data_IF_743746997823
#
_entry.id   IF_743746997823
#
_cell.length_a   1.000
_cell.length_b   1.000
_cell.length_c   1.000
_cell.angle_alpha   90.00
_cell.angle_beta   90.00
_cell.angle_gamma   90.00
#
_symmetry.space_group_name_H-M   'P 1'
#
loop_
_entity.id
_entity.type
_entity.pdbx_description
1 polymer ?
#
# COMPACT_ATOMS: atom_id res chain seq x y z
N UNK A 1 -16.82 -26.67 31.74
CA UNK A 1 -15.38 -26.31 32.09
C UNK A 1 -14.53 -26.53 30.94
N UNK A 2 -13.76 -25.45 30.73
CA UNK A 2 -13.09 -24.22 31.00
C UNK A 2 -12.81 -23.17 30.37
N UNK A 3 -12.98 -22.32 30.91
CA UNK A 3 -13.01 -21.13 30.14
C UNK A 3 -11.17 -20.67 29.88
N UNK A 4 -10.94 -19.75 29.55
CA UNK A 4 -9.48 -19.41 28.85
C UNK A 4 -9.24 -19.64 27.62
N UNK A 5 -9.06 -18.44 26.75
CA UNK A 5 -8.79 -17.37 26.80
C UNK A 5 -9.79 -16.43 25.94
N UNK A 6 -10.16 -15.26 26.26
CA UNK A 6 -10.44 -14.03 25.93
C UNK A 6 -9.15 -13.26 26.29
N UNK A 7 -7.95 -13.39 25.73
CA UNK A 7 -6.64 -12.39 25.78
C UNK A 7 -7.32 -11.34 25.38
N UNK A 8 -7.34 -10.62 26.34
CA UNK A 8 -7.93 -9.34 26.30
C UNK A 8 -6.83 -8.27 25.28
N UNK A 9 -7.34 -7.51 24.52
CA UNK A 9 -6.14 -6.78 23.27
C UNK A 9 -6.04 -6.02 23.97
N UNK A 10 -5.21 -5.46 24.90
CA UNK A 10 -4.64 -4.63 25.50
C UNK A 10 -3.50 -3.84 24.82
N UNK A 11 -3.64 -2.52 24.85
CA UNK A 11 -2.51 -2.00 23.90
C UNK A 11 -0.93 -2.29 23.93
N UNK A 12 -0.81 -3.03 24.84
CA UNK A 12 0.79 -3.64 25.19
C UNK A 12 1.10 -4.40 24.35
N UNK A 13 -0.21 -5.25 24.40
CA UNK A 13 -0.18 -6.81 23.56
C UNK A 13 -0.14 -6.80 21.40
N UNK A 14 -1.40 -5.24 21.58
CA UNK A 14 -1.83 -4.49 20.39
C UNK A 14 -0.67 -4.90 19.16
N UNK A 15 -0.37 -5.77 17.84
CA UNK A 15 0.61 -5.36 17.34
C UNK A 15 -0.34 -5.24 15.45
N UNK A 16 0.01 -3.77 15.72
CA UNK A 16 -0.67 -3.67 13.91
C UNK A 16 0.04 -3.83 12.54
N UNK A 17 1.36 -3.95 13.12
CA UNK A 17 2.48 -4.42 12.01
C UNK A 17 2.58 -5.91 12.15
N UNK A 18 2.52 -6.76 12.70
CA UNK A 18 2.77 -8.01 12.82
C UNK A 18 2.20 -8.55 11.47
N UNK A 19 3.14 -9.45 10.70
CA UNK A 19 2.21 -10.01 9.49
C UNK A 19 1.17 -11.44 10.11
N UNK A 20 1.48 -12.08 11.36
CA UNK A 20 0.55 -13.08 11.89
C UNK A 20 -1.28 -11.96 12.00
N UNK A 21 -0.90 -10.91 12.21
CA UNK A 21 -2.56 -10.20 11.89
C UNK A 21 -2.90 -9.79 10.85
N UNK A 22 -2.42 -10.08 9.46
CA UNK A 22 -2.95 -10.29 8.41
C UNK A 22 -3.03 -11.23 7.48
N UNK A 23 -2.60 -12.61 8.39
CA UNK A 23 -3.03 -13.99 7.86
C UNK A 23 -4.07 -14.56 7.02
N UNK A 24 -5.17 -14.33 8.13
CA UNK A 24 -6.47 -14.64 7.60
C UNK A 24 -7.05 -13.04 6.99
N UNK A 25 -6.49 -12.48 6.58
CA UNK A 25 -7.29 -11.31 5.96
C UNK A 25 -7.34 -9.88 7.03
N UNK A 26 -7.36 -8.60 6.49
CA UNK A 26 -7.50 -7.23 7.38
C UNK A 26 -7.87 -7.81 8.79
N UNK A 27 -7.26 -7.22 10.09
CA UNK A 27 -7.75 -7.25 11.04
C UNK A 27 -8.55 -6.49 11.84
N UNK A 28 -9.74 -6.64 11.18
CA UNK A 28 -10.92 -5.47 11.02
C UNK A 28 -11.58 -5.29 12.49
N UNK A 29 -11.28 -6.33 13.14
CA UNK A 29 -12.11 -6.24 14.61
C UNK A 29 -10.29 -5.59 15.74
N UNK A 30 -9.59 -5.63 15.41
CA UNK A 30 -8.17 -5.07 16.42
C UNK A 30 -8.29 -3.23 15.34
N UNK A 31 -8.72 -3.09 14.50
CA UNK A 31 -8.97 -1.77 13.96
C UNK A 31 -9.88 -0.92 14.24
N UNK A 32 -10.78 -2.24 14.92
CA UNK A 32 -12.54 -1.36 15.45
C UNK A 32 -11.77 -0.77 16.91
N UNK A 33 -11.16 -1.58 17.84
CA UNK A 33 -11.03 -1.74 18.60
C UNK A 33 -9.70 -0.65 18.94
N UNK A 34 -9.21 -0.06 18.55
CA UNK A 34 -8.23 0.82 18.13
C UNK A 34 -8.68 1.90 17.96
N UNK A 35 -9.59 2.34 16.72
CA UNK A 35 -10.52 3.64 16.44
C UNK A 35 -11.11 4.02 17.98
N UNK A 36 -11.85 2.88 18.54
CA UNK A 36 -12.73 3.43 19.28
C UNK A 36 -11.63 3.80 20.90
N UNK A 37 -10.78 2.83 21.16
CA UNK A 37 -10.00 2.98 22.50
C UNK A 37 -8.90 4.02 22.42
N UNK A 38 -7.71 3.75 21.88
CA UNK A 38 -6.77 4.44 21.33
C UNK A 38 -6.15 4.60 19.81
N UNK A 39 -7.59 5.96 19.00
CA UNK A 39 -7.04 6.58 17.87
C UNK A 39 -5.86 6.68 17.26
N UNK A 40 -5.42 6.99 17.90
CA UNK A 40 -3.22 7.67 17.81
C UNK A 40 -3.11 7.04 19.31
N UNK A 41 -2.25 5.86 19.14
CA UNK A 41 -1.52 5.63 19.70
C UNK A 41 0.11 5.20 19.61
N UNK A 42 0.80 4.63 20.70
CA UNK A 42 2.49 4.97 20.57
C UNK A 42 2.39 3.14 20.56
N UNK A 43 3.12 2.80 19.35
CA UNK A 43 3.34 1.32 19.23
C UNK A 43 4.78 1.09 19.06
N UNK A 44 5.45 0.18 19.71
CA UNK A 44 6.71 -0.66 19.87
C UNK A 44 6.58 -1.02 18.23
N UNK A 45 7.94 -0.71 17.25
CA UNK A 45 8.71 -1.96 16.79
C UNK A 45 9.42 -2.74 17.07
N UNK A 46 8.77 -3.86 16.38
CA UNK A 46 9.34 -5.13 16.94
C UNK A 46 10.16 -5.99 15.63
N UNK A 47 10.14 -5.48 14.57
CA UNK A 47 10.78 -6.22 13.30
C UNK A 47 12.17 -5.12 12.72
N UNK A 48 13.09 -6.34 12.29
CA UNK A 48 14.18 -5.66 12.51
C UNK A 48 14.27 -4.52 11.26
N UNK A 49 14.98 -3.85 11.18
CA UNK A 49 14.80 -2.41 10.46
C UNK A 49 13.83 -1.46 11.34
N UNK A 50 13.05 -2.14 11.82
CA UNK A 50 12.23 -0.70 12.11
C UNK A 50 12.40 0.13 13.34
N UNK A 51 11.91 1.29 13.48
CA UNK A 51 11.88 2.38 14.58
C UNK A 51 11.30 1.38 15.81
N UNK A 52 12.15 1.83 16.65
CA UNK A 52 11.88 1.68 17.92
C UNK A 52 10.65 1.54 18.94
N UNK A 53 9.96 2.71 18.33
CA UNK A 53 8.65 2.87 18.42
C UNK A 53 8.13 3.92 17.31
N UNK A 54 6.48 3.75 17.26
CA UNK A 54 5.92 5.29 16.05
C UNK A 54 4.51 4.96 16.21
N UNK A 55 3.62 5.96 15.88
CA UNK A 55 2.56 6.24 16.36
C UNK A 55 1.39 5.70 15.46
N UNK A 56 0.79 4.74 15.41
CA UNK A 56 -0.46 4.32 14.65
C UNK A 56 -1.65 5.01 14.76
N UNK A 57 -1.92 5.37 13.44
CA UNK A 57 -3.20 6.68 13.36
C UNK A 57 -4.48 6.17 12.42
N UNK A 58 -5.66 5.66 13.05
CA UNK A 58 -6.44 4.27 12.73
C UNK A 58 -7.97 5.13 12.42
N UNK A 59 -8.45 6.52 12.74
CA UNK A 59 -9.25 7.17 12.35
C UNK A 59 -8.81 7.83 10.71
N UNK A 60 -10.12 7.48 10.12
CA UNK A 60 -9.99 8.06 8.74
C UNK A 60 -9.26 10.01 8.58
N UNK A 61 -10.31 10.51 9.57
CA UNK A 61 -10.28 12.11 9.66
C UNK A 61 -8.31 12.20 10.11
N UNK A 62 -7.90 11.84 11.02
CA UNK A 62 -6.39 11.58 11.45
C UNK A 62 -5.43 11.55 10.56
N UNK A 63 -5.74 10.36 9.92
CA UNK A 63 -4.88 9.82 8.40
C UNK A 63 -5.03 11.34 7.34
N UNK A 64 -5.98 11.47 7.19
CA UNK A 64 -6.05 12.84 6.57
C UNK A 64 -5.86 14.01 6.61
N UNK A 65 -5.73 13.92 8.19
CA UNK A 65 -4.62 15.85 8.73
C UNK A 65 -3.42 15.03 8.79
N UNK A 66 -2.74 14.11 8.95
CA UNK A 66 -1.31 13.82 8.67
C UNK A 66 -0.84 13.93 7.61
N UNK A 67 -1.68 12.83 6.47
CA UNK A 67 -1.40 13.26 4.98
C UNK A 67 -1.48 14.60 4.53
N UNK A 68 -2.36 15.77 5.26
CA UNK A 68 -2.57 17.19 4.56
C UNK A 68 -1.09 17.92 4.84
N UNK A 69 -0.80 17.68 6.48
CA UNK A 69 0.09 18.93 7.28
C UNK A 69 1.63 18.21 7.13
N UNK A 70 2.10 18.04 5.46
CA UNK A 70 3.57 17.95 4.70
C UNK A 70 4.04 18.70 5.63
N UNK A 71 4.44 19.75 6.30
CA UNK A 71 5.41 20.47 6.65
C UNK A 71 5.78 20.50 7.96
N UNK A 72 4.49 19.35 8.98
CA UNK A 72 4.81 18.89 10.28
C UNK A 72 5.17 17.47 9.84
N UNK A 73 4.36 16.43 8.91
CA UNK A 73 4.62 15.34 9.00
C UNK A 73 5.04 14.78 7.68
N UNK A 74 6.77 15.09 7.63
CA UNK A 74 7.69 14.67 6.28
C UNK A 74 7.71 13.50 6.10
N UNK A 75 7.67 12.93 4.58
CA UNK A 75 7.97 11.99 3.84
C UNK A 75 9.69 11.88 3.46
N UNK A 76 10.35 12.63 3.77
CA UNK A 76 11.68 12.93 3.21
C UNK A 76 12.77 12.84 4.52
N UNK A 77 12.15 12.91 5.23
CA UNK A 77 12.92 12.81 6.79
C UNK A 77 13.34 11.50 7.33
N UNK A 78 12.59 10.21 6.97
CA UNK A 78 12.70 9.06 7.01
C UNK A 78 12.42 8.21 6.14
N UNK A 79 11.50 8.32 5.37
CA UNK A 79 10.72 8.02 3.75
C UNK A 79 9.81 7.46 4.05
N UNK A 80 8.95 7.00 3.36
CA UNK A 80 7.51 6.78 3.42
C UNK A 80 6.76 5.17 3.91
N UNK A 81 8.27 3.91 3.80
CA UNK A 81 8.34 2.94 4.84
C UNK A 81 8.53 2.99 5.65
N UNK A 82 8.05 1.93 6.94
CA UNK A 82 8.71 2.38 8.00
C UNK A 82 9.74 1.14 8.44
N UNK A 83 10.05 0.27 7.54
CA UNK A 83 11.85 -0.27 7.76
C UNK A 83 12.61 0.82 7.07
N UNK A 84 13.90 1.00 8.35
CA UNK A 84 14.66 2.12 7.61
C UNK A 84 15.47 1.74 7.15
N UNK A 85 15.85 0.67 7.28
CA UNK A 85 17.09 -0.73 6.47
C UNK A 85 16.83 -0.56 4.87
N UNK A 86 17.45 0.65 4.39
CA UNK A 86 17.09 0.62 3.30
C UNK A 86 18.11 1.10 2.15
N UNK A 87 19.17 0.31 2.04
CA UNK A 87 20.34 1.29 1.43
C UNK A 87 19.86 1.57 -0.08
N UNK A 88 18.66 1.40 -0.83
CA UNK A 88 18.34 1.44 -2.08
C UNK A 88 17.52 3.20 -1.80
N UNK A 89 17.30 3.92 -0.60
CA UNK A 89 16.75 5.29 -0.46
C UNK A 89 18.33 6.34 -0.70
N UNK A 90 19.46 5.40 -0.50
CA UNK A 90 20.58 5.97 -0.48
C UNK A 90 20.83 6.27 -2.46
N UNK A 91 20.66 5.27 -3.30
CA UNK A 91 20.79 5.03 -4.38
C UNK A 91 19.87 5.96 -5.41
N UNK A 92 18.70 5.90 -4.81
CA UNK A 92 17.57 6.71 -5.88
C UNK A 92 16.22 6.91 -4.73
N UNK A 93 16.27 8.01 -4.62
CA UNK A 93 14.75 8.88 -3.56
C UNK A 93 13.82 8.71 -4.73
N UNK A 94 12.72 8.13 -4.54
CA UNK A 94 11.47 8.27 -5.39
C UNK A 94 10.78 9.07 -4.70
N UNK A 95 10.10 9.46 -5.86
CA UNK A 95 8.77 10.64 -6.02
C UNK A 95 8.08 10.52 -4.70
N UNK A 96 7.66 9.50 -3.65
CA UNK A 96 6.92 9.02 -2.85
C UNK A 96 7.78 10.08 -1.81
N UNK A 97 8.64 9.28 -1.75
CA UNK A 97 9.91 9.78 -0.80
C UNK A 97 10.39 11.28 -0.50
N UNK A 98 9.63 12.02 -1.03
CA UNK A 98 10.44 13.69 -1.32
C UNK A 98 9.06 14.68 -0.63
N UNK A 99 9.21 15.63 0.16
CA UNK A 99 8.43 16.26 0.00
C UNK A 99 8.64 18.04 -0.82
N UNK A 100 7.90 18.88 -0.69
CA UNK A 100 8.22 20.04 -1.75
C UNK A 100 9.20 20.66 -1.63
N UNK A 101 10.02 21.71 -2.58
CA UNK A 101 9.37 21.93 -3.38
C UNK A 101 9.68 20.35 -4.71
N UNK A 102 10.89 19.54 -4.44
CA UNK A 102 10.86 18.87 -5.72
C UNK A 102 9.67 17.60 -5.36
N UNK A 103 9.07 16.92 -4.45
CA UNK A 103 7.89 15.94 -5.17
C UNK A 103 6.90 16.87 -5.90
N UNK A 104 6.70 18.07 -5.97
CA UNK A 104 5.68 19.02 -6.75
C UNK A 104 6.28 19.31 -7.84
N UNK A 105 7.77 19.46 -7.83
CA UNK A 105 8.10 19.72 -9.43
C UNK A 105 7.81 18.20 -10.26
N UNK A 106 8.07 17.19 -9.85
CA UNK A 106 8.64 15.68 -9.70
C UNK A 106 6.78 15.21 -10.36
N UNK A 107 6.12 15.69 -9.55
CA UNK A 107 4.64 14.84 -9.26
C UNK A 107 3.99 15.76 -10.58
N UNK A 108 4.22 17.14 -11.15
CA UNK A 108 3.85 17.80 -12.36
C UNK A 108 4.25 17.24 -13.14
N UNK A 109 5.19 16.77 -13.36
CA UNK A 109 5.92 15.84 -14.77
C UNK A 109 4.37 14.52 -14.90
N UNK A 110 4.68 13.96 -13.75
CA UNK A 110 3.98 12.37 -13.91
C UNK A 110 2.56 12.95 -14.30
N UNK A 111 2.02 13.81 -13.40
CA UNK A 111 0.50 14.09 -13.47
C UNK A 111 0.33 14.28 -15.23
N UNK A 112 0.64 14.71 -15.93
CA UNK A 112 0.99 14.91 -17.47
C UNK A 112 0.02 14.07 -18.23
N UNK A 113 0.57 12.65 -17.54
CA UNK A 113 0.23 11.19 -18.11
C UNK A 113 -1.35 10.48 -17.52
N UNK A 114 -1.43 10.98 -16.59
CA UNK A 114 -2.76 10.82 -15.08
C UNK A 114 -3.83 11.65 -15.73
N UNK A 115 -3.95 12.32 -16.92
CA UNK A 115 -5.12 12.90 -17.12
C UNK A 115 -6.34 12.32 -17.54
N UNK A 116 -7.59 13.24 -17.17
CA UNK A 116 -8.69 12.40 -17.63
C UNK A 116 -8.58 11.89 -19.25
N UNK A 117 -8.44 12.53 -20.34
CA UNK A 117 -8.02 12.38 -21.17
C UNK A 117 -7.43 11.40 -21.49
N UNK A 118 -6.41 10.87 -20.84
CA UNK A 118 -5.44 9.76 -20.95
C UNK A 118 -5.97 8.62 -20.03
N UNK A 119 -6.46 8.75 -19.36
CA UNK A 119 -7.38 7.72 -18.52
C UNK A 119 -8.51 7.10 -19.38
N UNK A 120 -9.38 8.51 -19.66
CA UNK A 120 -10.07 7.08 -20.66
C UNK A 120 -9.57 6.18 -21.96
N UNK A 121 -8.57 6.32 -22.07
CA UNK A 121 -7.56 5.67 -23.52
C UNK A 121 -7.42 4.65 -22.90
N UNK A 122 -6.37 5.07 -21.78
CA UNK A 122 -6.44 3.42 -20.86
C UNK A 122 -8.00 2.37 -20.80
N UNK A 123 -8.07 3.38 -20.06
CA UNK A 123 -9.72 2.63 -19.56
C UNK A 123 -10.27 1.41 -20.72
N UNK A 124 -10.45 2.14 -21.83
CA UNK A 124 -10.99 1.19 -22.92
C UNK A 124 -9.84 0.36 -23.08
N UNK A 125 -8.39 0.60 -23.57
CA UNK A 125 -7.86 -0.43 -23.62
C UNK A 125 -7.46 -1.46 -22.83
N UNK A 126 -7.30 -1.31 -21.29
CA UNK A 126 -7.51 -2.39 -20.37
C UNK A 126 -8.87 -2.84 -19.75
N UNK A 127 -9.81 -2.41 -20.51
CA UNK A 127 -10.92 -3.40 -20.54
C UNK A 127 -11.30 -4.38 -21.58
N UNK A 128 -10.01 -4.10 -22.76
CA UNK A 128 -10.14 -5.33 -23.80
C UNK A 128 -9.00 -6.39 -23.17
N UNK A 129 -8.34 -5.72 -22.42
CA UNK A 129 -7.36 -7.19 -21.90
C UNK A 129 -7.65 -7.35 -20.77
N UNK A 130 -8.78 -6.87 -19.70
CA UNK A 130 -9.50 -7.73 -18.79
C UNK A 130 -10.50 -8.77 -19.32
N UNK A 131 -11.14 -8.34 -20.44
CA UNK A 131 -12.13 -8.78 -21.26
C UNK A 131 -11.35 -10.35 -21.52
N UNK A 132 -9.88 -10.38 -21.81
CA UNK A 132 -9.76 -11.39 -22.65
C UNK A 132 -9.07 -12.23 -21.64
N UNK A 133 -8.25 -11.84 -20.67
CA UNK A 133 -7.96 -12.71 -19.26
C UNK A 133 -9.04 -13.58 -19.12
N UNK A 134 -10.41 -12.89 -18.49
CA UNK A 134 -11.08 -13.84 -18.18
C UNK A 134 -11.43 -14.23 -19.01
N UNK A 135 -11.74 -14.31 -20.58
CA UNK A 135 -12.35 -15.27 -21.29
C UNK A 135 -11.70 -16.45 -21.57
N UNK A 136 -10.48 -16.52 -21.33
CA UNK A 136 -8.91 -17.26 -21.59
C UNK A 136 -9.10 -18.28 -20.41
N UNK A 137 -9.09 -17.43 -18.70
CA UNK A 137 -9.05 -18.21 -17.79
C UNK A 137 -10.63 -18.90 -17.53
N UNK A 138 -11.75 -18.81 -18.72
CA UNK A 138 -13.25 -19.49 -18.60
C UNK A 138 -12.93 -20.93 -19.36
N UNK A 139 -12.10 -20.88 -20.22
CA UNK A 139 -11.81 -22.13 -20.98
C UNK A 139 -11.44 -23.41 -20.01
N UNK A 140 -10.51 -22.69 -18.87
CA UNK A 140 -9.70 -23.46 -18.04
C UNK A 140 -11.00 -24.04 -17.03
N UNK A 141 -10.81 -25.42 -16.08
CA UNK A 141 -12.30 -26.10 -15.46
C UNK A 141 -11.53 -25.99 -14.30
N UNK A 142 -10.69 -25.41 -14.11
CA UNK A 142 -9.88 -25.10 -12.80
C UNK A 142 -8.31 -24.47 -12.47
N UNK A 143 -8.47 -23.69 -12.33
CA UNK A 143 -7.00 -22.49 -12.19
C UNK A 143 -6.93 -21.73 -11.42
N UNK A 144 -5.22 -20.65 -10.78
CA UNK A 144 -5.11 -20.23 -9.69
C UNK A 144 -5.63 -18.79 -9.97
N UNK A 145 -7.04 -17.93 -9.47
CA UNK A 145 -7.16 -16.97 -10.31
C UNK A 145 -6.04 -15.40 -9.68
N UNK A 146 -5.10 -15.81 -8.82
CA UNK A 146 -4.16 -14.96 -8.49
C UNK A 146 -3.00 -14.67 -10.12
N UNK A 147 -2.64 -15.99 -10.21
CA UNK A 147 -1.82 -15.82 -11.49
C UNK A 147 -2.26 -15.64 -12.73
N UNK A 148 -3.67 -16.30 -13.06
CA UNK A 148 -4.04 -16.22 -13.90
C UNK A 148 -5.26 -15.16 -14.95
N UNK A 149 -4.94 -14.02 -13.74
CA UNK A 149 -5.72 -12.72 -13.56
C UNK A 149 -5.40 -11.46 -13.01
N UNK A 150 -5.33 -12.05 -11.38
CA UNK A 150 -4.88 -10.47 -10.81
C UNK A 150 -3.39 -10.52 -11.07
N UNK A 151 -2.24 -11.29 -11.02
CA UNK A 151 -1.31 -10.63 -11.85
C UNK A 151 -0.92 -10.03 -12.94
N UNK A 152 -1.73 -10.53 -14.11
CA UNK A 152 -1.83 -10.11 -15.11
C UNK A 152 -1.93 -8.68 -15.30
N UNK A 153 -2.71 -8.53 -15.56
CA UNK A 153 -3.77 -7.36 -15.83
C UNK A 153 -2.79 -6.00 -15.45
N UNK A 154 -2.49 -6.11 -13.89
CA UNK A 154 -0.90 -5.07 -13.10
C UNK A 154 0.03 -5.48 -14.04
N UNK A 155 0.85 -6.12 -14.63
CA UNK A 155 2.10 -6.18 -15.01
C UNK A 155 2.00 -6.00 -16.53
N UNK A 156 0.83 -6.15 -16.99
CA UNK A 156 0.56 -6.01 -18.89
C UNK A 156 0.78 -4.43 -18.53
N UNK A 157 -0.08 -3.52 -17.58
CA UNK A 157 -0.14 -2.24 -17.31
C UNK A 157 1.00 -1.38 -17.46
N UNK A 158 1.88 -1.78 -16.34
CA UNK A 158 2.90 -1.25 -16.19
C UNK A 158 4.11 -1.18 -17.27
N UNK A 159 4.22 -2.33 -17.76
CA UNK A 159 5.36 -2.61 -19.57
C UNK A 159 4.77 -1.65 -20.16
N UNK A 160 3.43 -1.30 -20.85
CA UNK A 160 2.85 -0.68 -21.27
C UNK A 160 3.19 0.37 -21.43
N UNK A 161 2.97 1.42 -20.24
CA UNK A 161 3.37 2.58 -19.25
C UNK A 161 5.00 2.71 -19.56
N UNK A 162 5.64 2.01 -18.97
CA UNK A 162 7.16 2.29 -19.35
C UNK A 162 7.63 1.69 -20.48
N UNK A 163 6.49 1.35 -21.88
CA UNK A 163 6.89 1.18 -23.20
C UNK A 163 7.94 -0.10 -23.46
N UNK A 164 7.72 -1.27 -22.86
CA UNK A 164 8.43 -2.73 -23.09
C UNK A 164 7.30 -3.25 -24.11
N UNK A 165 8.34 -3.65 -25.19
CA UNK A 165 7.59 -4.52 -26.41
C UNK A 165 7.01 -5.40 -25.98
N UNK A 166 6.02 -6.11 -26.95
CA UNK A 166 4.95 -6.73 -26.45
C UNK A 166 5.53 -8.22 -26.54
N UNK A 167 6.22 -8.16 -27.18
CA UNK A 167 7.53 -9.51 -27.26
C UNK A 167 8.75 -9.88 -26.06
N UNK A 168 8.71 -9.07 -24.85
CA UNK A 168 9.26 -8.88 -24.31
C UNK A 168 8.43 -8.73 -22.82
N UNK A 169 6.87 -9.02 -23.02
CA UNK A 169 6.39 -9.32 -21.84
C UNK A 169 6.35 -10.50 -20.96
#
# INVERSE_FOLDING_TARGET
MSQETNSALSFETLDVISNDAYRDGPPHELMELMRREAPIARHRGIEEGYPEWFWAITRHVDVVEVSRKFQNYSSAAKGSLMNQERPDLEVARLMIDLDPPEHTRLKSLVNRGFTPKAMRMLEEHFREVAVQLIDEALQESSLDFVDRVSAELPLIAIAELVGIPVEDR
#
